data_IF_938420266555
#
_entry.id   IF_938420266555
#
_cell.length_a   1.000
_cell.length_b   1.000
_cell.length_c   1.000
_cell.angle_alpha   90.00
_cell.angle_beta   90.00
_cell.angle_gamma   90.00
#
_symmetry.space_group_name_H-M   'P 1'
#
loop_
_entity.id
_entity.type
_entity.pdbx_description
1 polymer ?
#
# COMPACT_ATOMS: atom_id res chain seq x y z
N UNK A 1 -11.40 10.21 16.06
CA UNK A 1 -10.30 10.60 15.31
C UNK A 1 -9.93 9.80 14.06
N UNK A 2 -9.94 10.29 12.63
CA UNK A 2 -9.77 9.58 11.23
C UNK A 2 -8.40 9.82 11.79
N UNK A 3 -7.51 8.17 11.77
CA UNK A 3 -6.41 7.59 11.56
C UNK A 3 -5.65 8.37 10.37
N UNK A 4 -4.55 9.10 10.77
CA UNK A 4 -3.58 9.61 9.27
C UNK A 4 -3.15 8.41 8.52
N UNK A 5 -3.61 7.81 7.70
CA UNK A 5 -3.35 6.97 6.96
C UNK A 5 -1.73 6.34 7.05
N UNK A 6 -1.00 7.58 6.29
CA UNK A 6 0.82 7.77 6.12
C UNK A 6 1.15 7.30 7.43
N UNK A 7 0.18 7.96 8.83
CA UNK A 7 1.50 7.63 9.72
C UNK A 7 0.89 6.12 10.40
N UNK A 8 -0.48 5.48 9.96
CA UNK A 8 -0.52 4.00 10.02
C UNK A 8 0.50 3.41 9.40
N UNK A 9 0.52 3.72 8.05
CA UNK A 9 1.79 2.59 7.00
C UNK A 9 3.12 3.18 7.71
N UNK A 10 3.60 4.06 7.71
CA UNK A 10 4.73 4.30 8.62
C UNK A 10 5.22 3.74 9.94
N UNK A 11 4.38 3.95 10.70
CA UNK A 11 4.43 2.65 11.50
C UNK A 11 4.87 1.13 11.20
N UNK A 12 3.59 0.58 10.06
CA UNK A 12 4.03 -0.40 10.16
C UNK A 12 5.12 -1.02 9.31
N UNK A 13 5.49 -0.25 8.12
CA UNK A 13 6.79 0.02 7.19
C UNK A 13 8.37 -0.24 8.07
N UNK A 14 7.77 0.87 9.52
CA UNK A 14 9.37 0.66 10.06
C UNK A 14 9.01 -0.45 11.24
N UNK A 15 8.04 -1.02 11.62
CA UNK A 15 8.34 -2.71 12.74
C UNK A 15 9.04 -3.20 11.76
N UNK A 16 8.15 -3.91 10.58
CA UNK A 16 8.84 -4.92 9.66
C UNK A 16 9.13 -4.33 8.13
N UNK A 17 10.17 -3.90 7.32
CA UNK A 17 9.60 -3.35 6.29
C UNK A 17 9.44 -4.69 5.07
N UNK A 18 9.95 -5.39 5.28
CA UNK A 18 9.76 -6.84 3.92
C UNK A 18 8.59 -7.12 4.23
N UNK A 19 8.05 -7.28 5.27
CA UNK A 19 6.67 -8.01 5.46
C UNK A 19 5.95 -7.00 5.17
N UNK A 20 5.40 -5.04 5.55
CA UNK A 20 5.07 -4.69 4.94
C UNK A 20 4.76 -4.62 3.18
N UNK A 21 6.15 -4.47 2.94
CA UNK A 21 6.03 -4.50 1.08
C UNK A 21 5.08 -5.90 0.64
N UNK A 22 5.43 -7.31 1.36
CA UNK A 22 4.66 -8.45 0.70
C UNK A 22 3.31 -8.21 0.81
N UNK A 23 2.93 -7.61 2.53
CA UNK A 23 1.47 -7.36 2.67
C UNK A 23 1.06 -7.09 1.56
N UNK A 24 1.59 -5.36 0.79
CA UNK A 24 1.10 -4.40 0.43
C UNK A 24 1.33 -5.21 -1.31
N UNK A 25 2.24 -5.55 -1.86
CA UNK A 25 1.62 -6.56 -3.10
C UNK A 25 0.30 -7.94 -3.09
N UNK A 26 0.38 -8.21 -2.18
CA UNK A 26 -0.73 -9.33 -1.75
C UNK A 26 -2.23 -8.84 -1.93
N UNK A 27 -2.13 -7.66 -1.43
CA UNK A 27 -3.45 -6.62 -1.05
C UNK A 27 -3.55 -6.02 -2.34
N UNK A 28 -2.91 -6.26 -3.26
CA UNK A 28 -3.13 -5.23 -4.72
C UNK A 28 -3.29 -6.33 -5.60
N UNK A 29 -2.96 -7.64 -5.35
CA UNK A 29 -3.13 -8.67 -5.89
C UNK A 29 -4.52 -9.19 -5.96
N UNK A 30 -4.88 -8.92 -4.57
CA UNK A 30 -6.62 -9.77 -4.37
C UNK A 30 -7.63 -8.71 -4.58
N UNK A 31 -6.85 -7.71 -4.85
CA UNK A 31 -8.15 -6.51 -5.48
C UNK A 31 -7.85 -6.29 -7.06
N UNK A 32 -6.93 -6.10 -7.08
CA UNK A 32 -6.86 -6.25 -9.05
C UNK A 32 -6.83 -7.64 -9.78
N UNK A 33 -6.44 -8.05 -8.82
CA UNK A 33 -5.41 -9.67 -9.75
C UNK A 33 -4.36 -9.18 -10.38
N UNK A 34 -3.88 -10.49 -10.32
CA UNK A 34 -1.97 -9.93 -10.55
C UNK A 34 -1.46 -9.46 -11.89
N UNK A 35 -1.72 -9.44 -12.91
CA UNK A 35 -1.12 -8.91 -13.97
C UNK A 35 -1.36 -7.31 -14.09
N UNK A 36 -3.27 -6.90 -13.24
CA UNK A 36 -3.74 -5.18 -13.47
C UNK A 36 -2.50 -4.70 -12.06
N UNK A 37 -2.52 -6.03 -10.99
CA UNK A 37 -1.58 -5.28 -9.45
C UNK A 37 -0.20 -4.77 -10.41
N UNK A 38 0.55 -5.80 -11.42
CA UNK A 38 1.51 -5.72 -11.28
C UNK A 38 2.15 -4.60 -12.24
N UNK A 39 1.11 -4.02 -13.12
CA UNK A 39 0.89 -2.97 -14.17
C UNK A 39 0.56 -2.13 -12.82
N UNK A 40 -0.10 -1.97 -12.33
CA UNK A 40 0.17 -0.57 -11.03
C UNK A 40 1.31 -0.52 -10.43
N UNK A 41 1.80 -1.30 -9.64
CA UNK A 41 3.22 -1.04 -9.49
C UNK A 41 4.26 -0.60 -10.19
N UNK A 42 4.31 -1.26 -11.37
CA UNK A 42 5.13 -0.63 -12.23
C UNK A 42 4.82 0.99 -12.67
N UNK A 43 3.49 1.25 -12.67
CA UNK A 43 3.05 2.75 -12.86
C UNK A 43 3.40 3.90 -11.58
N UNK A 44 3.33 3.05 -9.82
CA UNK A 44 3.70 3.51 -8.76
C UNK A 44 5.45 3.69 -8.90
N UNK A 45 5.99 3.67 -10.24
CA UNK A 45 7.55 3.59 -10.09
C UNK A 45 8.29 2.32 -9.63
N UNK A 46 7.72 1.03 -9.53
CA UNK A 46 8.14 -0.55 -8.98
C UNK A 46 7.94 -0.54 -7.57
N UNK A 47 8.97 -1.38 -7.15
CA UNK A 47 9.07 -2.35 -6.08
C UNK A 47 9.45 -1.24 -4.96
N UNK A 48 10.46 -0.08 -5.42
CA UNK A 48 11.22 0.65 -4.75
C UNK A 48 10.11 1.65 -3.62
N UNK A 49 8.70 1.75 -4.68
CA UNK A 49 7.94 3.11 -4.58
C UNK A 49 7.31 2.41 -3.41
N UNK A 50 7.03 1.33 -3.37
CA UNK A 50 6.37 0.65 -2.19
C UNK A 50 7.37 0.61 -0.86
N UNK A 51 8.53 0.65 -0.89
CA UNK A 51 9.19 1.02 0.34
C UNK A 51 9.05 2.43 0.99
N UNK A 52 8.60 3.14 0.88
CA UNK A 52 8.55 4.40 0.86
C UNK A 52 6.73 4.43 0.90
N UNK A 53 6.14 4.63 1.96
CA UNK A 53 4.71 4.69 2.75
C UNK A 53 4.10 5.73 1.81
N UNK A 54 5.21 6.66 1.69
CA UNK A 54 4.63 8.27 1.61
C UNK A 54 4.37 8.54 0.11
N UNK A 55 5.45 8.03 -0.80
CA UNK A 55 5.30 7.50 -2.37
C UNK A 55 4.30 7.04 -2.48
N UNK A 56 4.50 6.22 -2.25
CA UNK A 56 3.49 5.09 -2.55
C UNK A 56 1.65 5.39 -2.28
N UNK A 57 1.64 6.34 -0.92
CA UNK A 57 0.39 6.96 -0.71
C UNK A 57 0.10 7.76 -2.12
N UNK A 58 0.79 8.79 -2.13
CA UNK A 58 0.96 9.68 -2.93
C UNK A 58 0.53 9.47 -4.39
N UNK A 59 1.59 8.31 -4.87
CA UNK A 59 1.17 8.07 -5.97
C UNK A 59 0.07 7.04 -6.53
N UNK A 60 -0.60 6.41 -5.38
CA UNK A 60 -1.71 5.53 -5.37
C UNK A 60 -2.61 6.72 -5.31
N UNK A 61 -2.88 7.76 -4.74
CA UNK A 61 -4.13 8.95 -4.56
C UNK A 61 -3.79 9.41 -5.99
N UNK A 62 -2.74 9.67 -6.78
CA UNK A 62 -2.26 10.54 -7.80
C UNK A 62 -3.46 9.50 -9.24
N UNK A 63 -3.14 8.20 -9.10
CA UNK A 63 -3.90 7.41 -10.04
C UNK A 63 -5.12 6.89 -9.67
N UNK A 64 -5.60 6.79 -8.50
CA UNK A 64 -6.90 5.83 -8.08
C UNK A 64 -7.91 7.19 -7.41
N UNK A 65 -7.21 8.38 -6.93
CA UNK A 65 -8.01 9.11 -6.46
C UNK A 65 -8.61 9.10 -5.35
N UNK A 66 -9.84 9.25 -4.61
CA UNK A 66 -10.87 8.62 -3.62
C UNK A 66 -10.59 7.52 -3.46
N UNK A 67 -10.29 6.67 -4.44
CA UNK A 67 -10.61 4.92 -4.34
C UNK A 67 -9.06 4.21 -3.38
N UNK A 68 -7.92 5.36 -3.86
CA UNK A 68 -6.75 5.37 -3.23
C UNK A 68 -6.73 4.89 -1.70
N UNK A 69 -7.90 5.74 -0.68
CA UNK A 69 -7.76 5.53 0.23
C UNK A 69 -8.23 4.29 1.23
N UNK A 70 -9.82 3.67 0.33
CA UNK A 70 -10.11 2.50 0.33
C UNK A 70 -9.48 1.28 0.12
N UNK A 71 -8.18 1.78 -0.35
CA UNK A 71 -7.34 0.16 -1.09
C UNK A 71 -6.64 0.38 0.13
N UNK A 72 -5.64 1.76 0.50
CA UNK A 72 -5.05 1.65 1.96
C UNK A 72 -5.21 1.32 2.93
N UNK A 73 -6.77 1.80 3.29
CA UNK A 73 -7.52 0.91 4.63
C UNK A 73 -7.37 -0.88 4.50
N UNK A 74 -7.55 -0.96 3.32
CA UNK A 74 -7.83 -2.17 3.29
C UNK A 74 -6.35 -2.70 3.52
N UNK A 75 -5.28 -2.54 3.07
CA UNK A 75 -3.75 -2.77 3.33
C UNK A 75 -3.15 -2.60 4.68
N UNK A 76 -4.01 -1.96 5.47
CA UNK A 76 -3.77 -1.52 6.44
C UNK A 76 -4.51 -2.91 7.34
N UNK A 77 -5.91 -2.66 7.13
CA UNK A 77 -6.33 -3.94 7.64
C UNK A 77 -5.59 -5.75 7.33
N UNK A 78 -4.84 -5.78 6.49
CA UNK A 78 -4.13 -6.71 6.47
C UNK A 78 -2.66 -7.13 6.71
N UNK A 79 -2.12 -5.54 7.47
CA UNK A 79 -1.35 -5.34 8.19
C UNK A 79 -1.52 -5.64 9.72
N UNK A 80 -2.75 -5.27 10.10
CA UNK A 80 -3.07 -5.35 11.64
C UNK A 80 -3.26 -7.28 12.08
N UNK A 81 -3.55 -7.82 11.01
CA UNK A 81 -3.64 -9.43 11.47
C UNK A 81 -2.09 -10.08 11.15
N UNK A 82 -1.31 -9.21 10.88
CA UNK A 82 0.03 -9.99 10.15
C UNK A 82 1.09 -9.69 11.07
N UNK A 83 1.11 -8.16 11.40
CA UNK A 83 2.57 -7.65 12.04
C UNK A 83 2.12 -7.05 13.05
#
# INVERSE_FOLDING_TARGET
MSENILEVLNMYANKNRQLFVEIVKQSLNEIFGDATAETLIYYLGGNEALNDPSTMTHKLRAILGMGADAILRYVIKEMDKRI
#
